data_IF_919826597785
#
_entry.id   IF_919826597785
#
_cell.length_a   1.000
_cell.length_b   1.000
_cell.length_c   1.000
_cell.angle_alpha   90.00
_cell.angle_beta   90.00
_cell.angle_gamma   90.00
#
_symmetry.space_group_name_H-M   'P 1'
#
loop_
_entity.id
_entity.type
_entity.pdbx_description
1 polymer ?
#
# COMPACT_ATOMS: atom_id res chain seq x y z
N UNK A 1 -0.04 9.11 9.36
CA UNK A 1 0.89 8.69 7.88
C UNK A 1 1.57 10.49 7.17
N UNK A 2 2.77 9.82 7.15
CA UNK A 2 2.93 11.41 6.71
C UNK A 2 2.71 11.67 4.99
N UNK A 3 2.80 12.79 4.75
CA UNK A 3 2.17 12.96 2.98
C UNK A 3 3.60 12.19 2.76
N UNK A 4 2.85 10.89 1.70
CA UNK A 4 3.44 10.75 0.87
C UNK A 4 3.08 11.54 -0.71
N UNK A 5 4.43 11.82 -0.99
CA UNK A 5 4.36 13.21 -2.16
C UNK A 5 4.66 12.38 -3.49
N UNK A 6 4.67 12.94 -4.33
CA UNK A 6 5.18 12.27 -6.00
C UNK A 6 5.44 13.65 -6.69
N UNK A 7 7.15 13.92 -6.82
CA UNK A 7 7.32 15.18 -7.51
C UNK A 7 8.67 14.90 -8.30
N UNK A 8 8.79 15.02 -9.38
CA UNK A 8 9.92 14.48 -10.27
C UNK A 8 11.00 15.89 -10.20
N UNK A 9 10.83 17.06 -9.71
CA UNK A 9 11.48 17.79 -9.57
C UNK A 9 12.74 17.84 -8.67
N UNK A 10 11.66 17.87 -7.86
CA UNK A 10 12.36 17.38 -6.26
C UNK A 10 13.21 16.06 -5.77
N UNK A 11 12.42 15.40 -6.40
CA UNK A 11 12.88 14.30 -6.19
C UNK A 11 13.19 13.58 -4.43
N UNK A 12 11.85 13.90 -3.44
CA UNK A 12 11.88 13.84 -2.24
C UNK A 12 12.28 12.55 -1.32
N UNK A 13 12.56 11.37 -2.61
CA UNK A 13 12.95 10.10 -1.80
C UNK A 13 14.20 9.63 -2.24
N UNK A 14 14.77 10.14 -2.73
CA UNK A 14 16.18 10.24 -3.24
C UNK A 14 16.37 9.09 -2.31
N UNK A 15 17.47 8.26 -2.56
CA UNK A 15 18.20 7.57 -0.98
C UNK A 15 19.43 8.68 -0.60
N UNK A 16 19.92 9.25 -1.24
CA UNK A 16 20.61 10.39 -0.18
C UNK A 16 20.30 11.41 0.17
N UNK A 17 18.98 11.74 0.07
CA UNK A 17 18.15 12.60 0.79
C UNK A 17 17.19 11.91 2.31
N UNK A 18 16.98 10.50 2.00
CA UNK A 18 16.88 9.90 3.31
C UNK A 18 17.71 9.33 4.21
N UNK A 19 16.98 10.22 5.45
CA UNK A 19 18.08 9.82 6.78
C UNK A 19 17.42 8.21 7.34
N UNK A 20 18.86 7.68 7.98
CA UNK A 20 18.02 6.13 8.58
C UNK A 20 17.57 7.03 9.82
N UNK A 21 16.28 6.18 10.02
CA UNK A 21 14.98 6.22 11.60
C UNK A 21 16.36 5.38 12.47
N UNK A 22 15.27 6.39 13.86
CA UNK A 22 16.10 5.50 14.90
C UNK A 22 15.53 4.17 14.79
N UNK A 23 16.05 3.38 16.19
CA UNK A 23 16.19 2.20 16.52
C UNK A 23 14.58 1.87 16.91
N UNK A 24 13.92 1.03 16.63
CA UNK A 24 12.69 0.05 17.38
C UNK A 24 13.17 -1.10 17.83
N UNK A 25 12.02 -1.66 18.55
CA UNK A 25 12.52 -2.59 19.29
C UNK A 25 11.58 -3.16 18.42
N UNK A 26 12.28 -5.18 18.66
CA UNK A 26 11.63 -6.20 17.65
C UNK A 26 10.21 -6.27 18.18
N UNK A 27 9.90 -5.90 19.47
CA UNK A 27 8.40 -6.17 19.53
C UNK A 27 7.37 -5.26 18.85
N UNK A 28 7.50 -3.84 18.63
CA UNK A 28 7.19 -3.11 17.43
C UNK A 28 6.87 -3.55 16.70
N UNK A 29 8.02 -3.63 15.50
CA UNK A 29 7.99 -4.89 14.43
C UNK A 29 7.07 -6.01 14.32
N UNK A 30 6.79 -6.42 15.66
CA UNK A 30 5.70 -7.99 15.34
C UNK A 30 4.60 -7.67 15.55
N UNK A 31 4.29 -6.32 16.07
CA UNK A 31 3.00 -5.55 16.78
C UNK A 31 2.44 -5.40 15.29
N UNK A 32 3.12 -4.89 14.31
CA UNK A 32 2.41 -4.98 12.54
C UNK A 32 1.72 -5.74 12.20
N UNK A 33 0.60 -6.10 12.31
CA UNK A 33 0.16 -7.18 11.27
C UNK A 33 0.25 -6.86 9.61
N UNK A 34 1.27 -7.76 9.09
CA UNK A 34 1.32 -7.20 7.59
C UNK A 34 1.31 -8.17 6.96
N UNK A 35 0.11 -8.48 5.83
CA UNK A 35 -0.53 -10.16 5.16
C UNK A 35 0.01 -9.64 3.71
N UNK A 36 0.36 -10.52 2.85
CA UNK A 36 -0.09 -11.09 1.46
C UNK A 36 -1.45 -11.45 1.35
N UNK A 37 -2.22 -10.19 -0.05
CA UNK A 37 -3.22 -10.58 -0.58
C UNK A 37 -3.42 -10.27 -1.84
N UNK A 38 -4.39 -10.42 -2.78
CA UNK A 38 -4.61 -10.40 -4.10
C UNK A 38 -5.63 -9.53 -4.35
N UNK A 39 -5.31 -8.40 -5.57
CA UNK A 39 -6.70 -7.31 -5.55
C UNK A 39 -7.76 -8.19 -6.57
N UNK A 40 -8.63 -7.86 -6.41
CA UNK A 40 -10.08 -8.14 -6.63
C UNK A 40 -11.07 -7.06 -7.13
N UNK A 41 -10.87 -6.05 -7.01
CA UNK A 41 -11.42 -4.59 -7.93
C UNK A 41 -10.51 -3.52 -7.42
N UNK A 42 -10.46 -3.06 -8.37
CA UNK A 42 -9.71 -1.55 -8.89
C UNK A 42 -10.13 -0.48 -9.48
N UNK A 43 -10.94 0.64 -8.72
CA UNK A 43 -11.96 1.77 -9.14
C UNK A 43 -11.10 3.13 -9.46
N UNK A 44 -11.16 3.95 -9.92
CA UNK A 44 -11.09 5.06 -10.57
C UNK A 44 -11.19 5.61 -8.73
N UNK A 45 -10.65 6.93 -8.83
CA UNK A 45 -11.27 8.10 -7.57
C UNK A 45 -10.60 8.97 -8.06
N UNK A 46 -11.44 9.84 -8.88
CA UNK A 46 -11.15 11.16 -9.29
C UNK A 46 -11.31 12.36 -8.19
N UNK A 47 -12.21 11.93 -6.87
CA UNK A 47 -11.90 13.27 -6.31
C UNK A 47 -11.18 13.43 -5.49
N UNK A 48 -10.09 12.87 -5.46
CA UNK A 48 -8.70 12.80 -4.67
C UNK A 48 -7.97 13.79 -5.60
N UNK A 49 -7.17 14.89 -4.62
CA UNK A 49 -6.24 15.52 -5.52
C UNK A 49 -5.17 14.77 -5.37
N UNK A 50 -4.96 13.88 -4.63
CA UNK A 50 -3.57 13.08 -5.28
C UNK A 50 -4.17 11.71 -6.34
N UNK A 51 -3.81 11.54 -7.20
CA UNK A 51 -4.37 10.48 -8.40
C UNK A 51 -3.86 8.90 -7.02
N UNK A 52 -5.17 8.29 -7.25
CA UNK A 52 -5.48 7.32 -6.53
C UNK A 52 -6.26 6.54 -7.35
N UNK A 53 -6.19 5.22 -6.68
CA UNK A 53 -7.40 4.16 -7.13
C UNK A 53 -7.75 3.78 -5.40
N UNK A 54 -9.38 3.80 -5.52
CA UNK A 54 -9.96 3.05 -4.79
C UNK A 54 -9.64 1.20 -5.29
N UNK A 55 -8.72 0.67 -4.35
CA UNK A 55 -8.56 -0.65 -4.23
C UNK A 55 -9.02 -1.80 -3.12
N UNK A 56 -9.38 -3.17 -3.68
CA UNK A 56 -9.86 -3.86 -3.06
C UNK A 56 -8.92 -4.94 -2.72
N UNK A 57 -8.68 -5.56 -1.86
CA UNK A 57 -7.94 -7.04 -1.69
C UNK A 57 -8.54 -7.81 -0.98
N UNK A 58 -8.57 -9.19 -1.72
CA UNK A 58 -8.55 -10.41 -0.78
C UNK A 58 -7.28 -10.59 0.17
N UNK A 59 -7.39 -11.02 1.59
CA UNK A 59 -6.45 -11.60 2.24
C UNK A 59 -6.67 -12.44 2.75
N UNK A 60 -7.62 -13.44 2.01
CA UNK A 60 -7.54 -15.21 2.26
C UNK A 60 -9.44 -14.54 3.59
N UNK A 61 -9.49 -16.38 4.43
CA UNK A 61 -10.91 -16.32 5.06
C UNK A 61 -10.45 -15.36 6.29
N UNK A 62 -9.39 -15.42 6.90
CA UNK A 62 -9.49 -14.80 8.19
C UNK A 62 -9.90 -13.14 8.19
N UNK A 63 -9.38 -12.89 7.23
CA UNK A 63 -9.10 -11.27 7.22
C UNK A 63 -10.44 -10.75 6.55
N UNK A 64 -10.24 -11.71 5.42
CA UNK A 64 -11.48 -11.19 3.98
C UNK A 64 -10.81 -10.32 3.27
N UNK A 65 -12.39 -9.65 2.49
CA UNK A 65 -11.87 -8.58 1.60
C UNK A 65 -11.90 -6.81 1.80
N UNK A 66 -10.45 -6.30 1.86
CA UNK A 66 -10.61 -4.80 2.83
C UNK A 66 -10.60 -3.63 1.29
N UNK A 67 -11.26 -2.68 1.75
CA UNK A 67 -10.67 -1.67 0.93
C UNK A 67 -9.64 -1.00 1.31
N UNK A 68 -8.82 0.11 0.53
CA UNK A 68 -7.87 0.98 0.52
C UNK A 68 -7.77 1.96 -0.46
N UNK A 69 -7.59 3.28 0.02
CA UNK A 69 -7.03 4.26 -1.20
C UNK A 69 -5.40 4.38 -1.62
N UNK A 70 -5.15 3.90 -3.09
CA UNK A 70 -3.94 3.91 -3.14
C UNK A 70 -3.64 4.58 -4.17
N UNK A 71 -1.98 5.39 -3.80
CA UNK A 71 -1.38 6.58 -4.95
C UNK A 71 -0.28 5.57 -5.92
N UNK A 72 -1.19 4.34 -6.54
CA UNK A 72 -0.09 3.75 -7.40
C UNK A 72 -0.79 3.65 -9.08
N UNK A 73 -1.20 4.95 -9.28
CA UNK A 73 -2.03 5.39 -10.78
C UNK A 73 -0.96 5.21 -11.64
N UNK A 74 0.54 4.88 -11.89
CA UNK A 74 1.62 4.70 -12.28
C UNK A 74 0.87 3.05 -12.94
N UNK A 75 0.25 2.47 -12.16
CA UNK A 75 -0.01 0.94 -12.87
C UNK A 75 -1.64 1.37 -13.54
N UNK A 76 -1.39 0.62 -14.48
CA UNK A 76 -3.00 0.38 -15.13
C UNK A 76 -4.00 -0.70 -14.53
N UNK A 77 -5.19 -0.16 -14.11
CA UNK A 77 -6.36 -1.00 -13.38
C UNK A 77 -5.98 -2.85 -13.92
N UNK A 78 -5.54 -3.02 -15.03
CA UNK A 78 -5.45 -4.29 -15.68
C UNK A 78 -4.09 -5.06 -15.09
N UNK A 79 -3.01 -3.93 -14.78
CA UNK A 79 -2.10 -4.82 -14.38
C UNK A 79 -2.46 -5.12 -12.99
N UNK A 80 -2.90 -4.33 -12.08
CA UNK A 80 -3.30 -4.59 -10.63
C UNK A 80 -4.16 -5.51 -10.50
N UNK A 81 -5.71 -5.88 -11.20
CA UNK A 81 -6.49 -7.14 -10.90
C UNK A 81 -5.47 -8.42 -11.26
N UNK A 82 -5.91 -9.29 -9.99
CA UNK A 82 -5.12 -10.49 -9.78
C UNK A 82 -3.60 -10.38 -9.31
N UNK A 83 -2.99 -8.95 -9.36
CA UNK A 83 -1.65 -9.31 -8.63
C UNK A 83 -1.78 -9.39 -7.29
N UNK A 84 -0.78 -10.53 -6.68
CA UNK A 84 -0.38 -10.51 -5.57
C UNK A 84 0.24 -9.12 -4.91
N UNK A 85 0.03 -8.82 -3.73
CA UNK A 85 0.42 -7.66 -2.85
C UNK A 85 0.69 -8.07 -1.54
N UNK A 86 1.87 -6.93 -0.89
CA UNK A 86 2.18 -6.99 0.85
C UNK A 86 1.00 -5.80 1.43
N UNK A 87 0.43 -5.68 2.36
CA UNK A 87 -0.43 -5.02 2.84
C UNK A 87 0.03 -4.39 4.73
N UNK A 88 -0.33 -3.78 4.94
CA UNK A 88 -0.43 -3.48 6.69
C UNK A 88 -1.93 -3.56 6.57
N UNK A 89 -2.52 -4.57 7.64
CA UNK A 89 -3.94 -4.00 7.90
C UNK A 89 -3.78 -3.90 9.55
N UNK A 90 -3.41 -3.48 10.14
CA UNK A 90 -3.99 -2.70 11.27
C UNK A 90 -3.01 -1.66 12.01
N UNK A 91 -3.03 -0.75 11.22
CA UNK A 91 -2.81 1.03 11.42
C UNK A 91 -3.72 1.51 11.52
N UNK A 92 -5.25 1.05 11.56
CA UNK A 92 -6.69 2.13 11.98
C UNK A 92 -7.36 2.27 10.54
N UNK A 93 -8.45 2.86 10.49
CA UNK A 93 -8.86 2.87 9.27
C UNK A 93 -9.10 4.32 9.46
N UNK A 94 -8.71 4.97 7.62
CA UNK A 94 -9.01 6.61 7.85
C UNK A 94 -9.97 6.97 6.77
N UNK A 95 -10.74 7.46 7.23
CA UNK A 95 -12.15 8.39 6.28
C UNK A 95 -11.21 9.21 5.96
N UNK A 96 -11.70 9.62 4.38
CA UNK A 96 -11.08 10.05 3.36
C UNK A 96 -12.16 11.69 3.25
N UNK A 97 -11.70 12.59 2.37
CA UNK A 97 -13.04 13.58 2.46
C UNK A 97 -14.17 13.22 1.78
N UNK A 98 -14.49 12.18 0.82
CA UNK A 98 -15.41 11.55 0.30
C UNK A 98 -16.29 11.06 1.40
N UNK A 99 -15.91 10.23 2.54
CA UNK A 99 -16.82 9.38 3.02
C UNK A 99 -15.40 7.70 2.74
N UNK A 100 -14.85 7.58 2.10
CA UNK A 100 -14.91 6.37 1.46
C UNK A 100 -13.06 6.11 2.89
N UNK A 101 -13.57 4.69 3.16
CA UNK A 101 -13.04 4.56 4.71
C UNK A 101 -11.60 3.18 4.01
N UNK A 102 -10.06 4.18 4.00
CA UNK A 102 -9.41 3.72 3.91
C UNK A 102 -9.03 2.36 5.22
N UNK A 103 -8.85 0.79 5.10
CA UNK A 103 -8.53 0.12 5.76
C UNK A 103 -7.49 -0.62 6.14
N UNK A 104 -6.04 -0.87 5.17
CA UNK A 104 -4.98 -0.89 5.13
C UNK A 104 -4.39 -0.26 4.20
N UNK A 105 -2.78 -0.43 4.81
CA UNK A 105 -1.93 0.15 4.12
C UNK A 105 -0.87 -0.60 3.13
N UNK A 106 -1.44 -0.40 1.53
CA UNK A 106 -0.32 -1.57 0.54
C UNK A 106 1.06 -0.66 0.79
N UNK A 107 1.59 -1.53 0.75
CA UNK A 107 3.60 -1.59 0.56
C UNK A 107 4.13 -1.27 -1.13
N UNK A 108 5.14 -0.68 -0.88
CA UNK A 108 6.08 -0.72 -1.98
C UNK A 108 7.13 0.45 -1.64
N UNK A 109 7.98 0.02 -2.59
CA UNK A 109 9.38 0.90 -2.34
C UNK A 109 8.88 1.90 -3.15
N UNK A 110 9.37 3.17 -2.80
CA UNK A 110 9.58 4.37 -3.16
C UNK A 110 10.73 5.03 -3.98
N UNK A 111 10.24 4.88 -5.54
CA UNK A 111 11.15 5.64 -6.62
C UNK A 111 11.64 7.14 -6.14
N UNK A 112 12.31 7.61 -6.30
CA UNK A 112 13.44 8.94 -6.40
C UNK A 112 12.15 10.09 -6.29
N UNK A 113 11.19 9.97 -7.41
CA UNK A 113 10.53 10.65 -7.53
C UNK A 113 8.92 10.94 -6.63
N UNK A 114 9.15 9.46 -5.78
CA UNK A 114 7.86 9.02 -4.89
C UNK A 114 6.90 8.29 -5.30
N UNK A 115 6.76 7.80 -7.19
CA UNK A 115 6.00 7.06 -7.59
C UNK A 115 6.58 5.57 -6.69
N UNK A 116 5.62 4.88 -6.62
CA UNK A 116 5.32 3.65 -6.03
C UNK A 116 5.63 2.39 -6.57
N UNK A 117 6.72 1.68 -6.48
CA UNK A 117 6.95 0.16 -6.74
C UNK A 117 6.67 -1.26 -5.87
N UNK A 118 5.23 -1.92 -6.28
CA UNK A 118 4.92 -2.57 -5.14
C UNK A 118 5.49 -3.56 -5.04
N UNK A 119 5.70 -4.11 -3.60
CA UNK A 119 6.90 -5.06 -3.29
C UNK A 119 5.91 -6.87 -4.18
N UNK A 120 6.89 -7.26 -5.11
CA UNK A 120 6.73 -8.38 -5.29
C UNK A 120 6.89 -9.62 -4.33
N UNK A 121 5.92 -10.42 -4.90
CA UNK A 121 6.18 -12.00 -4.25
C UNK A 121 5.99 -13.37 -5.06
N UNK A 122 6.75 -14.44 -4.80
CA UNK A 122 6.75 -15.37 -5.65
C UNK A 122 5.72 -15.86 -6.00
N UNK A 123 5.79 -16.61 -7.01
CA UNK A 123 3.84 -16.78 -7.59
C UNK A 123 3.62 -18.25 -6.33
N UNK A 124 2.11 -18.07 -6.40
CA UNK A 124 2.11 -19.20 -5.76
C UNK A 124 1.65 -18.80 -4.09
N UNK A 125 2.63 -17.82 -3.62
CA UNK A 125 1.80 -16.94 -2.49
C UNK A 125 0.40 -17.39 -1.81
N UNK A 126 -0.18 -17.51 -0.77
CA UNK A 126 -1.19 -18.18 -0.49
C UNK A 126 -1.88 -16.22 0.57
N UNK A 127 -2.89 -16.05 -0.15
CA UNK A 127 -3.76 -14.91 0.64
C UNK A 127 -3.63 -15.10 1.73
N UNK A 128 -3.55 -13.62 2.80
CA UNK A 128 -3.54 -13.74 4.04
C UNK A 128 -2.47 -14.44 4.54
N UNK A 129 -1.41 -14.72 4.13
CA UNK A 129 -0.33 -15.45 4.80
C UNK A 129 0.66 -14.08 5.68
N UNK A 130 0.87 -14.29 6.58
CA UNK A 130 0.99 -13.72 7.73
C UNK A 130 3.20 -13.35 6.67
N UNK A 131 3.70 -11.81 7.39
CA UNK A 131 4.68 -10.94 6.54
C UNK A 131 5.50 -11.30 7.78
N UNK A 132 6.45 -11.70 8.15
CA UNK A 132 7.79 -11.87 9.28
C UNK A 132 8.94 -11.32 8.99
#
# INVERSE_FOLDING_TARGET
MGQHEIDSESLPYHPSKIERKEYIGIGEFFSVDMRTGVVVDVQEFPEMRKPSYKIRVDFGPVVGKLWSSAQITNYSRSQLIGKSVVAVINLGEKTLPTGFVSQFLILGALDPDGSVRLLELPEGTSPGSTVA
#
